data_IF_376898018919
#
_entry.id   IF_376898018919
#
_cell.length_a   1.000
_cell.length_b   1.000
_cell.length_c   1.000
_cell.angle_alpha   90.00
_cell.angle_beta   90.00
_cell.angle_gamma   90.00
#
_symmetry.space_group_name_H-M   'P 1'
#
loop_
_entity.id
_entity.type
_entity.pdbx_description
1 polymer ?
#
# COMPACT_ATOMS: atom_id res chain seq x y z
N UNK A 1 28.58 15.02 26.20
CA UNK A 1 27.35 14.00 26.54
C UNK A 1 27.54 12.63 25.95
N UNK A 2 27.11 11.62 26.11
CA UNK A 2 27.76 10.05 24.99
C UNK A 2 26.66 10.25 24.32
N UNK A 3 27.07 9.95 22.83
CA UNK A 3 26.06 10.11 21.71
C UNK A 3 25.20 9.17 21.60
N UNK A 4 23.60 9.90 21.36
CA UNK A 4 22.74 9.50 21.28
C UNK A 4 22.67 8.33 19.97
N UNK A 5 23.54 8.50 19.03
CA UNK A 5 23.70 7.62 17.33
C UNK A 5 23.96 6.74 18.22
N UNK A 6 24.94 6.30 18.87
CA UNK A 6 25.40 4.85 19.11
C UNK A 6 24.43 4.06 20.17
N UNK A 7 23.67 5.04 21.05
CA UNK A 7 22.21 4.10 21.29
C UNK A 7 21.13 3.48 20.35
N UNK A 8 21.51 4.62 19.28
CA UNK A 8 20.10 4.62 18.19
C UNK A 8 20.77 3.45 17.42
N UNK A 9 21.95 2.91 17.08
CA UNK A 9 22.50 1.79 16.34
C UNK A 9 22.06 0.32 17.03
N UNK A 10 22.67 0.59 18.21
CA UNK A 10 22.50 -0.57 19.58
C UNK A 10 21.14 -1.27 19.26
N UNK A 11 19.99 -0.06 19.62
CA UNK A 11 18.60 -0.62 19.50
C UNK A 11 18.07 -0.99 17.93
N UNK A 12 18.59 -0.69 17.09
CA UNK A 12 18.56 -1.02 15.59
C UNK A 12 19.38 -2.35 15.09
N UNK A 13 20.11 -2.82 15.69
CA UNK A 13 20.47 -4.04 15.74
C UNK A 13 20.22 -5.01 17.16
N UNK A 14 19.73 -4.58 18.01
CA UNK A 14 18.87 -5.54 18.98
C UNK A 14 17.43 -5.78 18.45
N UNK A 15 16.82 -4.86 17.65
CA UNK A 15 15.42 -4.57 17.31
C UNK A 15 15.91 -6.01 16.07
N UNK A 16 16.55 -5.77 15.12
CA UNK A 16 16.70 -6.85 14.14
C UNK A 16 16.72 -8.30 14.32
N UNK A 17 17.49 -8.34 15.81
CA UNK A 17 18.05 -9.65 15.95
C UNK A 17 16.66 -10.06 16.79
N UNK A 18 16.15 -9.47 17.53
CA UNK A 18 14.86 -10.08 17.75
C UNK A 18 14.15 -10.30 17.09
N UNK A 19 13.68 -9.48 16.06
CA UNK A 19 12.81 -10.35 14.55
C UNK A 19 13.40 -11.50 13.82
N UNK A 20 14.39 -11.32 13.43
CA UNK A 20 15.06 -12.73 12.98
C UNK A 20 14.84 -13.61 14.03
N UNK A 21 15.34 -13.81 15.28
CA UNK A 21 14.90 -14.28 16.31
C UNK A 21 13.14 -14.98 16.79
N UNK A 22 12.31 -13.65 16.46
CA UNK A 22 10.77 -14.59 16.66
C UNK A 22 10.47 -15.19 15.40
N UNK A 23 11.01 -14.88 14.42
CA UNK A 23 10.36 -15.40 13.30
C UNK A 23 11.06 -16.97 12.91
N UNK A 24 12.73 -17.04 13.43
CA UNK A 24 12.76 -18.41 13.48
C UNK A 24 12.34 -19.03 14.65
N UNK A 25 12.01 -18.59 15.64
CA UNK A 25 11.37 -19.63 17.24
C UNK A 25 9.98 -19.48 16.00
N UNK A 26 8.80 -19.27 15.67
CA UNK A 26 7.25 -18.64 14.95
C UNK A 26 7.47 -20.36 14.25
N UNK A 27 8.44 -20.06 13.42
CA UNK A 27 8.96 -21.25 12.12
C UNK A 27 9.20 -22.63 12.98
N UNK A 28 9.90 -22.48 13.87
CA UNK A 28 10.15 -23.82 14.70
C UNK A 28 8.93 -24.69 15.47
N UNK A 29 8.30 -23.52 16.18
CA UNK A 29 6.78 -24.17 16.98
C UNK A 29 5.82 -24.66 15.94
N UNK A 30 5.69 -23.95 14.39
CA UNK A 30 5.20 -24.61 13.39
C UNK A 30 5.27 -25.56 12.84
N UNK A 31 6.76 -25.95 12.89
CA UNK A 31 7.46 -27.25 12.26
C UNK A 31 7.23 -28.02 13.42
N UNK A 32 7.48 -28.40 14.75
CA UNK A 32 7.11 -29.16 15.88
C UNK A 32 5.32 -29.29 15.73
N UNK A 33 4.78 -28.76 15.51
CA UNK A 33 3.27 -28.53 15.20
C UNK A 33 3.09 -29.14 14.13
N UNK A 34 3.58 -28.96 12.95
CA UNK A 34 3.67 -30.41 12.05
C UNK A 34 3.89 -31.78 11.74
N UNK A 35 5.04 -31.82 12.60
CA UNK A 35 6.06 -32.90 13.20
C UNK A 35 4.67 -33.55 13.95
N UNK A 36 4.19 -33.03 15.08
CA UNK A 36 3.04 -33.70 15.49
C UNK A 36 1.58 -34.38 15.11
N UNK A 37 1.52 -33.41 14.40
CA UNK A 37 0.17 -33.58 13.54
C UNK A 37 0.31 -35.41 12.73
N UNK A 38 1.76 -34.82 11.81
CA UNK A 38 1.77 -35.92 11.08
C UNK A 38 2.00 -37.16 11.71
N UNK A 39 2.59 -37.23 13.24
CA UNK A 39 2.83 -38.35 13.85
C UNK A 39 1.42 -38.92 14.54
N UNK A 40 0.25 -37.95 15.33
CA UNK A 40 -1.20 -38.48 15.56
C UNK A 40 -1.99 -38.80 14.26
N UNK A 41 -2.25 -37.79 13.52
CA UNK A 41 -2.52 -38.52 12.29
C UNK A 41 -2.33 -40.04 11.40
N UNK A 42 -1.11 -40.04 11.45
CA UNK A 42 -0.44 -41.40 11.02
C UNK A 42 -1.05 -42.55 12.02
N UNK A 43 -1.20 -41.91 13.14
CA UNK A 43 -1.56 -43.00 14.11
C UNK A 43 -3.12 -43.10 13.94
N UNK A 44 -3.74 -42.26 13.50
CA UNK A 44 -5.35 -42.64 13.08
C UNK A 44 -5.51 -43.39 12.47
N UNK A 45 -4.68 -42.85 11.09
CA UNK A 45 -5.14 -43.86 9.82
C UNK A 45 -4.76 -44.99 9.76
N UNK A 46 -3.00 -45.44 10.33
CA UNK A 46 -2.76 -46.72 9.89
C UNK A 46 -2.57 -47.55 10.96
N UNK A 47 -3.41 -47.00 12.40
CA UNK A 47 -2.79 -47.44 13.59
C UNK A 47 -1.55 -47.88 14.15
N UNK A 48 -0.51 -46.67 13.74
CA UNK A 48 1.03 -47.17 13.47
C UNK A 48 1.14 -46.89 15.07
N UNK A 49 2.01 -47.52 15.77
CA UNK A 49 2.79 -47.57 17.08
C UNK A 49 3.33 -46.17 17.45
N UNK A 50 2.43 -45.75 18.11
CA UNK A 50 3.25 -44.29 17.72
C UNK A 50 4.33 -44.05 18.96
N UNK A 51 6.11 -43.63 18.34
CA UNK A 51 6.55 -43.96 19.10
C UNK A 51 7.04 -42.46 20.02
N UNK A 52 6.43 -41.76 20.73
CA UNK A 52 6.59 -40.82 21.70
C UNK A 52 7.98 -40.27 21.83
N UNK A 53 8.75 -41.09 22.07
CA UNK A 53 10.15 -41.19 21.93
C UNK A 53 11.13 -40.57 21.07
N UNK A 54 10.72 -41.39 19.69
CA UNK A 54 11.18 -40.61 18.43
C UNK A 54 10.57 -38.78 18.29
N UNK A 55 9.39 -38.59 18.27
CA UNK A 55 8.88 -37.46 17.72
C UNK A 55 9.25 -36.15 18.60
N UNK A 56 9.21 -36.86 20.47
CA UNK A 56 9.81 -35.80 20.85
C UNK A 56 11.43 -35.58 20.75
N UNK A 57 12.59 -36.50 20.40
CA UNK A 57 14.10 -36.60 20.18
C UNK A 57 13.75 -35.42 18.63
N UNK A 58 12.55 -35.63 17.81
CA UNK A 58 12.98 -35.03 16.29
C UNK A 58 12.07 -33.10 16.60
N UNK A 59 11.04 -33.55 17.73
CA UNK A 59 11.10 -32.10 18.27
C UNK A 59 11.95 -31.02 18.46
N UNK A 60 12.48 -31.85 19.82
CA UNK A 60 14.13 -31.17 20.60
C UNK A 60 14.81 -30.84 19.70
N UNK A 61 15.09 -31.63 18.41
CA UNK A 61 16.08 -31.45 17.72
C UNK A 61 15.89 -29.83 16.82
N UNK A 62 14.53 -29.86 16.36
CA UNK A 62 13.90 -28.54 16.12
C UNK A 62 14.07 -27.24 16.82
N UNK A 63 13.69 -27.43 18.18
CA UNK A 63 14.39 -26.73 18.66
C UNK A 63 15.53 -26.08 18.91
N UNK A 64 16.23 -26.95 18.80
CA UNK A 64 18.05 -27.15 19.40
C UNK A 64 18.33 -26.49 17.87
N UNK A 65 17.80 -26.73 16.49
CA UNK A 65 18.11 -25.72 15.81
C UNK A 65 17.68 -23.96 15.72
N UNK A 66 16.82 -24.17 16.15
CA UNK A 66 15.91 -23.03 16.46
C UNK A 66 16.55 -22.00 17.62
N UNK A 67 17.22 -22.71 18.72
CA UNK A 67 18.03 -21.88 19.54
C UNK A 67 19.35 -21.63 19.38
N UNK A 68 19.86 -22.60 18.36
CA UNK A 68 21.91 -22.41 17.79
C UNK A 68 21.56 -21.42 16.75
N UNK A 69 19.99 -21.23 15.80
CA UNK A 69 19.71 -19.55 15.10
C UNK A 69 19.42 -18.59 15.67
N UNK A 70 19.05 -18.53 16.81
CA UNK A 70 19.08 -17.37 18.10
C UNK A 70 20.76 -17.02 18.07
N UNK A 71 21.39 -17.98 18.62
CA UNK A 71 22.76 -17.81 19.17
C UNK A 71 23.55 -17.68 18.03
N UNK A 72 23.45 -17.51 16.62
CA UNK A 72 23.97 -16.91 15.98
C UNK A 72 24.99 -15.23 16.02
N UNK A 73 25.57 -15.54 15.96
CA UNK A 73 26.48 -13.92 16.25
C UNK A 73 25.93 -12.79 15.74
N UNK A 74 25.55 -11.57 16.56
CA UNK A 74 24.66 -10.84 16.05
C UNK A 74 25.94 -9.51 15.96
N UNK A 75 25.52 -9.32 14.25
CA UNK A 75 25.77 -8.61 13.29
C UNK A 75 26.72 -7.18 14.19
N UNK A 76 28.18 -7.02 14.03
CA UNK A 76 28.77 -5.84 14.44
C UNK A 76 28.00 -4.57 14.30
N UNK A 77 28.31 -3.59 14.87
CA UNK A 77 27.49 -2.25 14.81
C UNK A 77 28.42 -1.66 13.23
N UNK A 78 29.98 -1.99 12.69
CA UNK A 78 30.26 -1.50 11.81
C UNK A 78 29.88 -2.63 10.63
N UNK A 79 29.63 -3.61 10.47
CA UNK A 79 28.64 -4.30 9.45
C UNK A 79 27.05 -3.53 9.34
N UNK A 80 26.58 -3.56 10.43
CA UNK A 80 24.99 -2.94 10.26
C UNK A 80 25.46 -1.59 9.42
N UNK A 81 26.05 -0.82 9.94
CA UNK A 81 26.51 0.86 9.33
C UNK A 81 26.46 0.15 7.88
N UNK A 82 27.66 -0.80 7.23
CA UNK A 82 27.59 -0.68 6.25
C UNK A 82 26.34 -1.37 5.30
N UNK A 83 26.15 -2.33 5.74
CA UNK A 83 24.61 -2.41 5.38
C UNK A 83 23.58 -1.42 5.11
N UNK A 84 23.58 -0.48 6.33
CA UNK A 84 22.51 0.69 6.33
C UNK A 84 23.07 1.61 4.96
N UNK A 85 24.78 2.21 5.00
CA UNK A 85 24.72 2.71 3.67
C UNK A 85 24.75 1.95 2.42
N UNK A 86 24.62 0.70 2.10
CA UNK A 86 24.48 0.32 0.94
C UNK A 86 23.56 0.30 0.53
N UNK A 87 22.13 -0.24 1.68
CA UNK A 87 20.83 -0.34 1.08
C UNK A 87 20.07 1.23 0.79
N UNK A 88 20.86 2.19 1.58
CA UNK A 88 19.92 3.65 1.59
C UNK A 88 21.04 4.47 0.51
N UNK A 89 21.95 3.95 -0.51
CA UNK A 89 23.21 4.35 -1.06
C UNK A 89 24.04 5.63 -0.50
N UNK A 90 24.01 5.70 1.08
CA UNK A 90 24.56 6.63 1.76
C UNK A 90 26.48 7.03 1.77
N UNK A 91 26.88 6.18 0.46
CA UNK A 91 28.18 6.51 0.10
C UNK A 91 29.70 6.26 1.69
N UNK A 92 29.36 5.06 2.43
CA UNK A 92 30.05 4.67 3.57
C UNK A 92 30.02 5.62 4.78
N UNK A 93 29.21 6.82 4.57
CA UNK A 93 28.56 8.27 5.17
C UNK A 93 28.78 7.49 6.87
N UNK A 94 27.85 6.62 7.60
CA UNK A 94 27.91 6.05 8.55
C UNK A 94 28.55 5.19 9.08
N UNK A 95 29.02 4.04 8.16
CA UNK A 95 30.38 3.55 8.78
C UNK A 95 32.01 4.39 8.83
N UNK A 96 31.78 5.31 7.80
CA UNK A 96 32.80 6.34 8.39
C UNK A 96 33.10 7.27 9.23
N UNK A 97 31.44 8.05 9.72
CA UNK A 97 31.25 8.59 10.41
C UNK A 97 31.84 7.65 12.30
N UNK A 98 31.11 6.47 11.87
CA UNK A 98 31.15 5.63 13.28
C UNK A 98 32.95 5.21 13.40
N UNK A 99 33.72 4.81 12.88
CA UNK A 99 35.20 5.10 12.62
C UNK A 99 35.83 5.90 13.14
N UNK A 100 34.99 7.60 12.79
CA UNK A 100 36.12 8.32 13.20
C UNK A 100 35.44 8.80 14.80
N UNK A 101 34.34 8.08 14.86
CA UNK A 101 34.16 8.44 16.41
C UNK A 101 34.63 7.27 17.10
N UNK A 102 35.30 6.28 16.99
CA UNK A 102 36.12 5.35 17.54
C UNK A 102 37.43 5.79 17.58
N UNK A 103 37.50 6.42 16.37
CA UNK A 103 39.33 6.71 16.54
C UNK A 103 39.69 8.20 16.99
N UNK A 104 38.94 8.82 17.55
CA UNK A 104 39.43 10.19 17.76
C UNK A 104 38.20 11.03 18.74
N UNK A 105 38.53 10.51 20.21
CA UNK A 105 36.55 11.35 20.53
C UNK A 105 36.86 12.80 20.98
N UNK A 106 37.85 13.14 20.61
CA UNK A 106 38.19 14.74 21.48
C UNK A 106 38.81 15.95 21.21
N UNK A 107 38.52 16.13 19.76
CA UNK A 107 38.97 17.67 19.25
C UNK A 107 38.57 18.42 17.93
N UNK A 108 37.57 18.03 17.06
CA UNK A 108 37.31 18.57 16.01
C UNK A 108 35.51 19.23 15.81
N UNK A 109 35.68 20.09 15.87
CA UNK A 109 33.93 20.77 14.92
C UNK A 109 33.29 20.04 14.13
N UNK A 110 33.97 19.65 12.88
CA UNK A 110 34.09 19.11 11.73
C UNK A 110 32.78 17.29 12.51
N UNK A 111 33.78 17.31 13.35
CA UNK A 111 32.78 15.51 13.70
C UNK A 111 31.63 16.09 14.34
N UNK A 112 31.13 16.89 14.87
CA UNK A 112 30.27 17.40 15.67
C UNK A 112 29.34 17.21 14.56
N UNK A 113 29.14 18.32 13.71
CA UNK A 113 28.69 18.75 12.46
C UNK A 113 28.02 17.62 11.69
N UNK A 114 29.03 16.54 11.27
CA UNK A 114 28.98 15.14 10.64
C UNK A 114 27.90 14.16 11.07
N UNK A 115 28.26 13.71 12.76
CA UNK A 115 27.55 13.30 13.70
C UNK A 115 26.35 14.01 13.93
N UNK A 116 25.69 15.25 13.32
CA UNK A 116 24.41 16.09 13.48
C UNK A 116 23.19 15.46 12.38
N UNK A 117 24.35 15.45 11.25
CA UNK A 117 23.76 15.47 10.01
C UNK A 117 23.32 13.67 9.77
N UNK A 118 24.37 13.06 9.78
CA UNK A 118 24.01 11.51 9.91
C UNK A 118 23.08 11.08 11.25
N UNK A 119 22.72 12.09 12.02
CA UNK A 119 21.12 11.58 13.14
C UNK A 119 20.30 11.85 12.47
N UNK A 120 20.19 13.30 11.01
CA UNK A 120 18.70 13.41 10.98
C UNK A 120 18.71 12.33 9.76
N UNK A 121 19.60 11.97 9.18
CA UNK A 121 19.52 11.01 7.73
C UNK A 121 19.38 9.32 8.77
N UNK A 122 19.77 9.53 9.73
CA UNK A 122 19.24 7.96 10.51
C UNK A 122 18.09 8.16 11.21
N UNK A 123 17.39 9.07 11.38
CA UNK A 123 15.67 9.34 11.71
C UNK A 123 14.94 9.14 10.55
N UNK A 124 15.21 9.90 9.37
CA UNK A 124 14.33 9.64 8.16
C UNK A 124 14.55 7.92 7.94
N UNK A 125 15.36 7.37 8.00
CA UNK A 125 15.81 5.94 7.24
C UNK A 125 14.58 4.64 8.62
N UNK A 126 14.69 5.26 9.87
CA UNK A 126 14.30 4.78 11.02
C UNK A 126 12.23 4.94 10.58
N UNK A 127 12.08 6.35 10.48
CA UNK A 127 10.33 6.48 9.80
C UNK A 127 10.01 5.44 9.08
N UNK A 128 11.07 5.44 7.46
CA UNK A 128 10.59 4.75 6.45
C UNK A 128 10.74 3.30 6.88
N UNK A 129 11.81 2.89 8.11
CA UNK A 129 11.70 1.69 8.14
C UNK A 129 10.47 0.58 9.09
N UNK A 130 10.38 1.83 10.02
CA UNK A 130 8.87 1.27 11.01
C UNK A 130 7.64 1.04 10.18
N UNK A 131 7.22 2.08 9.39
CA UNK A 131 6.53 2.02 7.97
C UNK A 131 6.35 0.80 7.32
N UNK A 132 7.92 0.56 6.39
CA UNK A 132 7.83 -0.55 5.88
C UNK A 132 7.33 -1.82 6.31
N UNK A 133 7.36 -1.93 7.90
CA UNK A 133 7.73 -3.07 8.96
C UNK A 133 6.41 -3.81 9.44
N UNK A 134 5.61 -4.21 7.77
CA UNK A 134 4.60 -5.37 8.61
C UNK A 134 4.74 -6.38 9.02
N UNK A 135 3.96 -6.11 10.60
CA UNK A 135 4.39 -7.11 11.52
C UNK A 135 3.54 -8.45 11.05
N UNK A 136 4.45 -9.29 11.43
CA UNK A 136 4.34 -10.92 10.46
C UNK A 136 2.64 -11.26 11.24
N UNK A 137 1.55 -11.30 11.18
CA UNK A 137 0.37 -11.60 11.57
C UNK A 137 0.07 -12.58 10.92
N UNK A 138 0.17 -13.04 9.93
CA UNK A 138 0.08 -14.46 9.14
C UNK A 138 1.00 -15.20 9.42
N UNK A 139 2.14 -15.22 9.09
CA UNK A 139 3.05 -16.12 10.73
C UNK A 139 2.20 -16.25 11.88
N UNK A 140 1.58 -15.95 12.67
CA UNK A 140 1.08 -16.09 14.37
C UNK A 140 -0.12 -16.24 13.70
N UNK A 141 -1.00 -15.85 12.88
CA UNK A 141 -2.89 -16.84 12.86
C UNK A 141 -2.30 -18.03 12.28
N UNK A 142 -1.29 -18.27 11.58
CA UNK A 142 -0.37 -19.63 10.77
C UNK A 142 -0.33 -20.96 12.35
N UNK A 143 0.33 -20.33 13.42
CA UNK A 143 0.90 -20.91 14.67
C UNK A 143 -0.38 -21.03 15.04
N UNK A 144 -1.02 -19.66 15.06
CA UNK A 144 -2.77 -20.60 15.90
C UNK A 144 -3.43 -21.57 15.73
N UNK A 145 -3.69 -21.28 14.41
CA UNK A 145 -4.49 -22.14 13.55
C UNK A 145 -4.04 -23.73 13.63
N UNK A 146 -2.07 -24.07 13.24
CA UNK A 146 -1.84 -25.21 13.67
C UNK A 146 -2.03 -25.76 15.33
N UNK A 147 -1.88 -24.96 15.85
CA UNK A 147 -2.19 -25.27 17.88
C UNK A 147 -3.32 -25.38 17.45
N UNK A 148 -4.88 -24.81 17.25
CA UNK A 148 -6.12 -25.50 17.32
C UNK A 148 -6.23 -26.64 16.74
N UNK A 149 -5.79 -26.94 15.36
CA UNK A 149 -6.00 -28.18 15.19
C UNK A 149 -4.91 -29.33 15.94
N UNK A 150 -3.95 -29.02 16.46
CA UNK A 150 -3.40 -30.16 17.58
C UNK A 150 -3.82 -30.55 18.36
N UNK A 151 -4.63 -29.13 19.10
CA UNK A 151 -5.67 -29.59 20.14
C UNK A 151 -6.67 -30.69 19.66
N UNK A 152 -7.02 -30.43 18.88
CA UNK A 152 -8.57 -30.99 18.09
C UNK A 152 -8.40 -32.26 17.97
N UNK A 153 -7.21 -32.53 17.12
CA UNK A 153 -6.38 -33.82 17.32
C UNK A 153 -6.06 -34.78 18.28
N UNK A 154 -5.76 -33.64 19.40
CA UNK A 154 -5.54 -34.74 20.47
C UNK A 154 -6.56 -34.98 21.06
N UNK A 155 -7.74 -34.15 20.99
CA UNK A 155 -9.04 -33.94 21.79
C UNK A 155 -9.84 -35.16 20.87
N UNK A 156 -9.84 -35.60 19.89
CA UNK A 156 -10.12 -36.87 19.21
C UNK A 156 -9.35 -37.79 19.88
N UNK A 157 -8.34 -38.05 19.91
CA UNK A 157 -7.31 -39.47 20.11
C UNK A 157 -7.48 -39.60 21.56
N UNK A 158 -7.72 -38.49 22.53
CA UNK A 158 -7.76 -38.64 23.62
C UNK A 158 -9.52 -38.85 24.60
N UNK A 159 -10.28 -38.76 24.17
CA UNK A 159 -11.49 -39.08 24.60
C UNK A 159 -12.26 -40.36 24.44
N UNK A 160 -11.74 -40.60 23.24
CA UNK A 160 -12.03 -42.38 23.03
C UNK A 160 -11.28 -43.73 23.99
N UNK A 161 -10.34 -42.29 24.96
CA UNK A 161 -10.14 -42.96 26.07
C UNK A 161 -9.98 -42.62 27.38
N UNK A 162 -11.12 -42.54 27.84
CA UNK A 162 -11.84 -42.37 29.01
C UNK A 162 -11.68 -44.27 29.57
N UNK A 163 -10.64 -43.93 30.47
CA UNK A 163 -10.14 -45.10 31.05
C UNK A 163 -11.09 -46.10 31.65
N UNK A 164 -11.37 -47.38 30.70
CA UNK A 164 -12.22 -48.69 31.23
C UNK A 164 -12.03 -48.90 32.42
N UNK A 165 -10.85 -48.49 32.97
CA UNK A 165 -10.33 -49.08 34.34
C UNK A 165 -11.41 -48.19 35.58
N UNK A 166 -11.56 -46.91 35.40
CA UNK A 166 -12.69 -46.23 35.71
C UNK A 166 -14.37 -46.87 36.02
N UNK A 167 -14.35 -47.92 34.92
CA UNK A 167 -15.59 -48.75 35.24
C UNK A 167 -15.56 -49.92 35.69
N UNK A 168 -14.27 -50.14 35.46
CA UNK A 168 -13.88 -51.67 35.95
C UNK A 168 -14.32 -52.31 37.44
N UNK A 169 -15.29 -51.69 38.17
CA UNK A 169 -15.36 -52.19 39.38
C UNK A 169 -16.86 -52.45 39.04
N UNK A 170 -17.86 -52.75 38.16
CA UNK A 170 -19.44 -53.23 37.94
C UNK A 170 -18.95 -54.32 38.89
N UNK A 171 -19.89 -54.81 40.37
CA UNK A 171 -19.93 -55.66 40.99
C UNK A 171 -21.01 -56.27 40.07
N UNK A 172 -21.22 -57.88 39.74
CA UNK A 172 -21.64 -58.37 39.40
C UNK A 172 -23.63 -58.31 39.78
N UNK A 173 -24.32 -58.03 38.56
CA UNK A 173 -25.27 -57.05 39.30
C UNK A 173 -26.23 -59.04 39.51
N UNK A 174 -26.85 -58.52 40.70
CA UNK A 174 -27.73 -59.72 40.76
C UNK A 174 -29.11 -60.03 39.41
N UNK A 175 -29.41 -61.48 39.40
CA UNK A 175 -30.25 -62.15 38.05
C UNK A 175 -31.33 -61.26 38.63
N UNK A 176 -31.87 -60.42 37.82
CA UNK A 176 -33.33 -60.26 37.48
C UNK A 176 -34.03 -60.88 36.46
N UNK A 177 -34.91 -61.12 37.44
CA UNK A 177 -36.28 -62.19 36.88
C UNK A 177 -36.71 -61.32 35.86
N UNK A 178 -36.40 -62.26 34.78
CA UNK A 178 -37.45 -61.58 33.50
C UNK A 178 -39.07 -61.76 33.56
N UNK A 179 -39.66 -60.92 33.66
CA UNK A 179 -41.02 -60.51 33.60
C UNK A 179 -41.11 -61.30 31.76
N UNK A 180 -42.38 -61.98 31.99
CA UNK A 180 -43.30 -62.51 30.75
C UNK A 180 -44.10 -61.91 30.25
N UNK A 181 -44.19 -61.64 28.75
CA UNK A 181 -45.53 -61.00 28.32
C UNK A 181 -45.91 -59.50 28.74
N UNK A 182 -46.18 -58.26 28.03
CA UNK A 182 -46.68 -58.86 26.43
C UNK A 182 -47.43 -56.95 26.42
N UNK A 183 -47.82 -56.85 25.07
CA UNK A 183 -48.25 -55.33 24.78
C UNK A 183 -47.16 -54.41 24.45
N UNK A 184 -46.79 -54.11 22.96
CA UNK A 184 -48.07 -53.39 22.14
C UNK A 184 -48.49 -52.07 22.81
N UNK A 185 -47.31 -51.37 22.41
CA UNK A 185 -47.44 -49.79 22.34
C UNK A 185 -47.18 -48.99 20.27
N UNK A 186 -48.21 -48.78 20.17
CA UNK A 186 -48.84 -48.26 18.76
C UNK A 186 -47.79 -47.24 18.44
N UNK A 187 -47.53 -47.25 17.01
CA UNK A 187 -46.53 -45.86 16.46
C UNK A 187 -47.56 -44.90 16.21
N UNK A 188 -47.52 -43.69 16.87
CA UNK A 188 -47.77 -42.40 16.64
C UNK A 188 -47.08 -42.16 15.23
N UNK A 189 -47.66 -41.36 14.57
CA UNK A 189 -47.13 -40.54 13.19
C UNK A 189 -46.77 -39.49 13.50
N UNK A 190 -45.57 -38.56 13.59
CA UNK A 190 -45.20 -37.66 13.77
C UNK A 190 -44.75 -36.66 12.13
N UNK A 191 -46.24 -36.11 12.18
CA UNK A 191 -46.33 -35.08 11.19
C UNK A 191 -45.30 -33.68 11.25
N UNK A 192 -44.43 -33.39 10.49
CA UNK A 192 -43.51 -32.53 10.09
C UNK A 192 -44.47 -31.28 9.46
N UNK A 193 -44.35 -30.05 10.38
CA UNK A 193 -45.14 -28.24 9.70
C UNK A 193 -44.69 -28.54 8.55
N UNK A 194 -45.85 -28.10 8.13
CA UNK A 194 -45.93 -27.29 6.92
C UNK A 194 -45.09 -25.92 6.67
N UNK A 195 -44.53 -25.43 5.44
CA UNK A 195 -44.16 -24.31 5.22
C UNK A 195 -45.25 -23.30 5.32
N UNK A 196 -45.45 -22.36 6.45
CA UNK A 196 -45.96 -20.83 6.12
C UNK A 196 -44.80 -19.88 6.59
N UNK A 197 -44.34 -19.18 5.14
CA UNK A 197 -44.22 -18.27 5.15
C UNK A 197 -44.10 -17.36 3.76
N UNK A 198 -45.21 -16.93 3.29
CA UNK A 198 -45.35 -15.88 2.26
C UNK A 198 -45.69 -14.51 2.16
N UNK A 199 -44.93 -13.97 2.14
CA UNK A 199 -46.03 -12.67 2.15
C UNK A 199 -45.07 -11.64 1.10
N UNK A 200 -45.80 -10.53 0.31
CA UNK A 200 -44.72 -9.12 -0.38
C UNK A 200 -43.90 -9.33 -0.93
N UNK A 201 -43.37 -9.80 -2.31
CA UNK A 201 -43.34 -8.80 -3.28
C UNK A 201 -43.42 -8.86 -5.04
N UNK A 202 -44.42 -8.42 -5.17
CA UNK A 202 -44.58 -9.10 -6.75
C UNK A 202 -43.40 -8.06 -7.46
N UNK A 203 -42.86 -8.98 -7.53
CA UNK A 203 -41.62 -8.20 -8.59
C UNK A 203 -41.65 -9.38 -9.95
N UNK A 204 -41.28 -9.16 -10.72
CA UNK A 204 -41.11 -9.97 -11.94
C UNK A 204 -40.19 -11.01 -11.76
N UNK A 205 -39.99 -12.17 -11.46
CA UNK A 205 -38.43 -12.80 -11.37
C UNK A 205 -38.17 -13.15 -13.06
N UNK A 206 -36.76 -11.75 -12.67
CA UNK A 206 -35.67 -11.44 -13.85
C UNK A 206 -35.29 -12.83 -13.45
N UNK A 207 -34.90 -14.13 -14.28
CA UNK A 207 -34.06 -14.98 -13.96
C UNK A 207 -32.88 -14.60 -14.40
N UNK A 208 -31.97 -14.13 -13.67
CA UNK A 208 -30.49 -13.88 -14.13
C UNK A 208 -30.26 -15.43 -14.21
N UNK A 209 -29.98 -15.63 -15.60
CA UNK A 209 -29.21 -16.68 -16.04
C UNK A 209 -27.87 -16.51 -15.86
N UNK A 210 -26.80 -17.50 -14.68
CA UNK A 210 -25.55 -17.11 -14.35
C UNK A 210 -24.56 -16.76 -16.22
N UNK A 211 -24.18 -15.76 -16.26
CA UNK A 211 -24.22 -15.86 -17.79
C UNK A 211 -22.39 -16.97 -17.84
N UNK A 212 -22.39 -17.58 -18.82
CA UNK A 212 -21.18 -18.90 -18.93
C UNK A 212 -19.99 -18.38 -19.41
N UNK A 213 -19.94 -17.04 -19.89
CA UNK A 213 -18.29 -16.78 -20.33
C UNK A 213 -17.96 -15.92 -19.53
N UNK A 214 -18.24 -15.59 -18.02
CA UNK A 214 -17.38 -14.93 -16.56
C UNK A 214 -17.07 -15.79 -16.14
N UNK A 215 -15.44 -16.12 -16.14
CA UNK A 215 -14.96 -16.66 -15.32
C UNK A 215 -15.19 -16.55 -13.84
N UNK A 216 -15.52 -17.72 -12.81
CA UNK A 216 -15.85 -17.13 -11.39
C UNK A 216 -14.73 -17.15 -10.81
N UNK A 217 -12.91 -17.45 -11.30
CA UNK A 217 -12.43 -17.17 -10.31
C UNK A 217 -11.93 -15.43 -10.97
N UNK A 218 -11.90 -15.24 -11.88
CA UNK A 218 -11.90 -13.67 -11.73
C UNK A 218 -13.00 -12.60 -10.98
N UNK A 219 -13.40 -13.43 -11.27
CA UNK A 219 -15.09 -12.44 -9.82
C UNK A 219 -14.79 -12.34 -9.43
N UNK A 220 -14.33 -13.53 -8.41
CA UNK A 220 -14.18 -13.82 -7.21
C UNK A 220 -13.04 -13.12 -6.38
N UNK A 221 -12.07 -12.99 -7.57
CA UNK A 221 -10.44 -11.83 -7.04
C UNK A 221 -11.01 -11.04 -7.02
N UNK A 222 -11.85 -10.33 -8.03
CA UNK A 222 -12.13 -8.98 -7.61
C UNK A 222 -12.94 -8.24 -6.46
N UNK A 223 -13.84 -9.32 -6.31
CA UNK A 223 -14.80 -9.30 -5.37
C UNK A 223 -14.09 -9.18 -3.97
N UNK A 224 -13.44 -10.15 -3.68
CA UNK A 224 -12.21 -10.03 -2.47
C UNK A 224 -11.44 -8.55 -2.43
N UNK A 225 -10.89 -8.20 -3.43
CA UNK A 225 -10.41 -7.40 -3.54
C UNK A 225 -11.57 -5.57 -3.00
N UNK A 226 -12.49 -5.76 -3.29
CA UNK A 226 -13.65 -4.68 -3.10
C UNK A 226 -14.31 -4.87 -1.78
N UNK A 227 -14.10 -6.54 -0.65
CA UNK A 227 -14.71 -6.53 0.53
C UNK A 227 -13.92 -5.74 1.29
N UNK A 228 -12.91 -5.62 1.39
CA UNK A 228 -11.77 -5.31 2.10
C UNK A 228 -11.80 -3.81 2.75
N UNK A 229 -12.10 -3.41 2.06
CA UNK A 229 -12.48 -1.49 1.56
C UNK A 229 -14.16 -1.49 2.71
N UNK A 230 -14.49 -0.83 3.55
CA UNK A 230 -16.07 -0.87 3.76
C UNK A 230 -17.18 -0.45 2.42
N UNK A 231 -16.52 1.14 2.12
CA UNK A 231 -17.69 1.22 1.26
C UNK A 231 -17.90 0.46 -0.31
N UNK A 232 -16.82 -0.51 -0.68
CA UNK A 232 -16.79 -1.01 -1.84
C UNK A 232 -18.04 -2.47 -1.51
N UNK A 233 -18.02 -2.46 -0.11
CA UNK A 233 -18.68 -3.77 0.20
C UNK A 233 -20.07 -4.04 -0.70
N UNK A 234 -20.64 -2.93 -1.01
CA UNK A 234 -22.00 -3.61 -1.47
C UNK A 234 -21.91 -4.48 -3.09
N UNK A 235 -20.67 -3.48 -3.53
CA UNK A 235 -20.62 -3.97 -5.14
C UNK A 235 -19.92 -5.54 -4.98
N UNK A 236 -18.60 -5.71 -4.04
CA UNK A 236 -18.07 -6.89 -3.62
C UNK A 236 -19.26 -7.96 -3.77
N UNK A 237 -20.07 -7.96 -2.78
CA UNK A 237 -21.53 -8.47 -2.88
C UNK A 237 -22.42 -8.95 -3.14
N UNK A 238 -22.37 -7.97 -4.55
CA UNK A 238 -23.00 -8.02 -6.38
C UNK A 238 -22.01 -8.92 -6.88
N UNK A 239 -20.92 -8.68 -7.09
CA UNK A 239 -19.82 -9.80 -7.57
C UNK A 239 -20.17 -11.08 -7.19
N UNK A 240 -20.05 -11.55 -5.90
CA UNK A 240 -20.23 -12.76 -5.14
C UNK A 240 -21.58 -13.63 -5.89
N UNK A 241 -22.42 -12.58 -6.08
CA UNK A 241 -23.68 -12.95 -6.81
C UNK A 241 -24.03 -13.20 -7.86
N UNK A 242 -22.42 -12.93 -8.44
CA UNK A 242 -22.80 -12.88 -9.67
C UNK A 242 -23.69 -11.61 -11.03
N UNK A 243 -24.08 -10.73 -9.64
CA UNK A 243 -24.95 -9.84 -10.51
C UNK A 243 -24.08 -8.30 -10.83
N UNK A 244 -23.60 -8.40 -11.87
CA UNK A 244 -22.51 -7.84 -12.77
C UNK A 244 -23.52 -6.18 -12.84
N UNK A 245 -24.40 -6.16 -13.12
CA UNK A 245 -25.38 -5.28 -13.71
C UNK A 245 -25.42 -4.18 -12.31
N UNK A 246 -25.88 -5.11 -11.31
CA UNK A 246 -25.78 -4.07 -9.44
C UNK A 246 -23.98 -4.10 -9.05
N UNK A 247 -23.39 -4.45 -9.68
CA UNK A 247 -21.98 -4.59 -9.66
C UNK A 247 -21.84 -2.90 -9.80
N UNK A 248 -21.83 -3.21 -11.14
CA UNK A 248 -21.42 -1.62 -11.73
C UNK A 248 -21.90 -0.76 -11.29
N UNK A 249 -23.74 -0.86 -10.76
CA UNK A 249 -24.27 0.31 -10.08
C UNK A 249 -23.56 0.68 -9.31
N UNK A 250 -23.40 0.38 -8.22
CA UNK A 250 -22.85 0.50 -6.57
C UNK A 250 -21.28 1.19 -6.93
N UNK A 251 -20.60 0.79 -7.80
CA UNK A 251 -19.27 1.16 -8.68
C UNK A 251 -19.55 3.08 -8.82
N UNK A 252 -20.71 3.18 -9.94
CA UNK A 252 -21.19 4.45 -9.71
C UNK A 252 -21.19 5.13 -8.78
N UNK A 253 -22.44 4.64 -8.17
CA UNK A 253 -22.32 5.67 -6.85
C UNK A 253 -21.30 6.04 -5.83
N UNK A 254 -20.04 4.79 -5.87
CA UNK A 254 -18.92 5.37 -4.85
C UNK A 254 -17.80 6.21 -6.07
N UNK A 255 -18.10 6.01 -7.37
CA UNK A 255 -17.50 7.13 -8.00
C UNK A 255 -18.04 8.21 -8.11
N UNK A 256 -19.22 8.94 -7.51
CA UNK A 256 -20.25 9.89 -7.16
C UNK A 256 -19.55 10.56 -5.66
N UNK A 257 -19.28 9.29 -5.04
CA UNK A 257 -18.87 9.27 -3.77
C UNK A 257 -16.77 9.32 -3.61
N UNK A 258 -16.40 9.45 -4.72
CA UNK A 258 -14.85 9.06 -4.59
C UNK A 258 -14.17 10.22 -4.25
N UNK A 259 -15.06 11.29 -4.47
CA UNK A 259 -14.20 12.69 -3.55
C UNK A 259 -14.40 13.01 -2.31
N UNK A 260 -14.89 12.55 -1.49
CA UNK A 260 -15.21 12.24 -0.14
C UNK A 260 -14.61 11.24 0.59
N UNK A 261 -13.74 9.96 -0.62
CA UNK A 261 -13.21 9.31 0.39
C UNK A 261 -11.71 9.72 0.77
N UNK A 262 -10.72 9.15 2.14
CA UNK A 262 -9.62 9.32 2.35
C UNK A 262 -8.88 9.17 1.72
N UNK A 263 -7.17 10.09 1.58
CA UNK A 263 -6.22 9.73 0.30
C UNK A 263 -5.75 8.10 0.51
N UNK A 264 -5.88 8.09 2.09
CA UNK A 264 -5.67 5.95 2.56
C UNK A 264 -6.43 5.46 2.06
N UNK A 265 -7.57 6.01 2.21
CA UNK A 265 -8.78 4.23 1.33
C UNK A 265 -8.62 4.77 -0.12
N UNK A 266 -8.14 5.81 -0.97
CA UNK A 266 -8.10 5.59 -2.19
C UNK A 266 -6.52 4.40 -2.78
N UNK A 267 -4.95 5.19 -1.78
CA UNK A 267 -4.22 4.19 -2.15
C UNK A 267 -4.09 2.94 -1.75
N UNK A 268 -5.09 2.40 -0.35
CA UNK A 268 -5.51 1.05 -0.24
C UNK A 268 -5.85 -0.15 -1.02
N UNK A 269 -7.40 0.55 -1.79
CA UNK A 269 -8.40 0.09 -2.72
C UNK A 269 -7.37 0.33 -4.17
N UNK A 270 -6.33 1.13 -4.52
CA UNK A 270 -5.63 1.23 -5.91
C UNK A 270 -4.77 0.04 -5.28
N UNK A 271 -3.86 -0.09 -4.42
CA UNK A 271 -3.40 -1.31 -4.31
C UNK A 271 -4.03 -3.05 -4.02
N UNK A 272 -5.46 -2.93 -3.69
CA UNK A 272 -6.03 -4.49 -3.68
C UNK A 272 -6.27 -4.48 -5.46
N UNK A 273 -6.99 -3.23 -6.26
CA UNK A 273 -6.82 -3.53 -7.39
C UNK A 273 -5.28 -3.53 -8.58
N UNK A 274 -4.52 -3.66 -7.99
CA UNK A 274 -3.28 -4.25 -8.27
C UNK A 274 -3.19 -5.35 -8.13
N UNK A 275 -2.66 -5.91 -7.13
CA UNK A 275 -3.18 -7.17 -6.40
C UNK A 275 -4.03 -8.40 -7.18
N UNK A 276 -5.40 -7.40 -7.38
CA UNK A 276 -6.31 -8.32 -8.54
C UNK A 276 -5.99 -8.49 -10.00
N UNK A 277 -5.51 -7.45 -10.42
CA UNK A 277 -4.56 -7.39 -11.73
C UNK A 277 -3.80 -8.34 -12.14
N UNK A 278 -3.14 -8.38 -11.33
CA UNK A 278 -2.24 -9.59 -11.23
C UNK A 278 -2.36 -10.96 -10.74
N UNK A 279 -3.33 -11.34 -10.45
CA UNK A 279 -3.99 -12.60 -10.11
C UNK A 279 -5.19 -13.21 -11.16
N UNK A 280 -6.03 -11.98 -12.34
CA UNK A 280 -6.51 -12.34 -13.43
C UNK A 280 -5.80 -12.40 -14.31
N UNK A 281 -4.53 -11.65 -14.44
CA UNK A 281 -3.71 -11.48 -15.85
C UNK A 281 -3.38 -13.29 -16.57
N UNK A 282 -3.41 -14.37 -16.06
CA UNK A 282 -3.05 -15.26 -16.48
C UNK A 282 -4.52 -15.74 -16.76
N UNK A 283 -5.90 -15.59 -16.59
CA UNK A 283 -7.22 -15.63 -17.45
C UNK A 283 -7.46 -14.95 -18.19
N UNK A 284 -7.71 -13.67 -17.64
CA UNK A 284 -7.76 -12.44 -18.73
C UNK A 284 -6.96 -11.31 -18.41
N UNK A 285 -6.18 -10.78 -19.64
CA UNK A 285 -4.98 -9.93 -19.47
C UNK A 285 -5.78 -8.77 -19.84
N UNK A 286 -6.33 -8.60 -20.22
CA UNK A 286 -7.36 -7.04 -21.00
C UNK A 286 -7.82 -6.46 -19.74
N UNK A 287 -8.18 -7.33 -18.76
CA UNK A 287 -9.39 -6.71 -17.72
C UNK A 287 -8.17 -6.71 -16.57
N UNK A 288 -6.56 -7.44 -16.15
CA UNK A 288 -5.94 -7.02 -15.44
C UNK A 288 -5.14 -5.96 -15.94
N UNK A 289 -5.17 -5.28 -17.26
CA UNK A 289 -4.87 -3.90 -17.52
C UNK A 289 -5.77 -3.06 -17.52
N UNK A 290 -6.91 -2.91 -17.82
CA UNK A 290 -7.77 -2.40 -17.34
C UNK A 290 -7.70 -2.04 -15.61
N UNK A 291 -7.70 -2.78 -14.72
CA UNK A 291 -7.70 -3.13 -13.37
C UNK A 291 -6.63 -1.84 -12.74
N UNK A 292 -5.45 -2.33 -13.72
CA UNK A 292 -3.86 -1.64 -13.31
C UNK A 292 -4.07 0.11 -13.54
N UNK A 293 -4.91 0.52 -15.23
CA UNK A 293 -4.99 1.21 -15.04
C UNK A 293 -6.33 2.61 -14.13
N UNK A 294 -7.53 1.63 -13.69
CA UNK A 294 -7.99 2.23 -12.96
C UNK A 294 -7.59 2.52 -11.25
N UNK A 295 -5.99 1.20 -10.97
CA UNK A 295 -5.76 1.18 -9.80
C UNK A 295 -4.68 2.79 -9.74
N UNK A 296 -4.13 3.00 -10.62
CA UNK A 296 -3.09 4.55 -11.02
C UNK A 296 -4.37 5.50 -11.39
N UNK A 297 -5.49 5.70 -12.00
CA UNK A 297 -6.25 6.59 -11.78
C UNK A 297 -6.77 7.04 -9.86
N UNK A 298 -6.95 6.22 -9.45
CA UNK A 298 -7.32 6.45 -7.85
C UNK A 298 -6.15 7.35 -7.27
N UNK A 299 -4.68 6.66 -7.60
CA UNK A 299 -3.53 7.12 -6.92
C UNK A 299 -3.18 8.36 -7.64
N UNK A 300 -3.57 9.26 -8.41
CA UNK A 300 -3.44 10.12 -9.11
C UNK A 300 -4.42 11.34 -8.70
N UNK A 301 -5.07 11.04 -7.78
CA UNK A 301 -6.16 12.01 -7.02
C UNK A 301 -7.85 12.48 -7.51
N UNK A 302 -8.06 12.87 -6.60
CA UNK A 302 -9.77 13.17 -6.36
C UNK A 302 -10.39 13.02 -8.23
N UNK A 303 -9.94 13.91 -8.58
CA UNK A 303 -10.82 13.88 -10.28
C UNK A 303 -10.72 12.49 -10.78
N UNK A 304 -9.34 11.95 -10.76
CA UNK A 304 -8.76 11.02 -11.33
C UNK A 304 -9.60 9.64 -10.89
N UNK A 305 -10.16 9.50 -9.12
CA UNK A 305 -10.35 8.42 -8.86
C UNK A 305 -12.06 8.38 -9.21
N UNK A 306 -12.65 9.10 -9.16
CA UNK A 306 -13.73 9.03 -9.80
C UNK A 306 -14.07 8.55 -11.21
N UNK A 307 -13.59 8.88 -12.47
CA UNK A 307 -13.24 8.10 -13.47
C UNK A 307 -12.57 6.85 -13.26
N UNK A 308 -11.48 7.05 -12.67
CA UNK A 308 -11.25 5.34 -12.60
C UNK A 308 -12.21 4.40 -12.41
N UNK A 309 -13.23 4.68 -11.46
CA UNK A 309 -13.99 3.69 -10.59
C UNK A 309 -15.32 3.63 -12.30
N UNK A 310 -15.87 4.62 -12.55
CA UNK A 310 -16.38 4.65 -13.89
C UNK A 310 -16.14 3.91 -14.76
N UNK A 311 -14.77 3.99 -14.99
CA UNK A 311 -14.35 3.36 -16.72
C UNK A 311 -14.13 1.38 -15.41
N UNK A 312 -13.99 1.39 -14.77
CA UNK A 312 -14.21 -0.30 -13.81
C UNK A 312 -15.62 -0.55 -13.66
N UNK A 313 -16.83 0.39 -14.06
CA UNK A 313 -18.06 0.17 -13.97
C UNK A 313 -18.22 -0.58 -15.19
N UNK A 314 -17.54 0.26 -16.42
CA UNK A 314 -17.84 -0.06 -17.44
C UNK A 314 -17.36 -1.31 -18.27
N UNK A 315 -15.94 -1.37 -17.49
CA UNK A 315 -15.31 -2.72 -18.05
C UNK A 315 -16.13 -4.22 -16.97
N UNK A 316 -17.03 -3.69 -16.13
CA UNK A 316 -17.68 -5.00 -15.96
C UNK A 316 -19.19 -5.11 -16.41
N UNK A 317 -19.68 -4.19 -17.59
CA UNK A 317 -20.80 -4.87 -18.28
C UNK A 317 -19.93 -4.70 -19.83
N UNK A 318 -19.04 -4.37 -20.07
CA UNK A 318 -18.10 -5.04 -21.51
C UNK A 318 -18.12 -6.32 -20.97
N UNK A 319 -17.88 -7.18 -20.14
CA UNK A 319 -17.89 -8.52 -19.59
C UNK A 319 -19.06 -9.12 -19.68
N UNK A 320 -20.01 -8.05 -19.78
CA UNK A 320 -21.72 -9.15 -19.48
C UNK A 320 -22.12 -8.87 -21.15
N UNK A 321 -21.49 -8.37 -21.75
CA UNK A 321 -22.05 -7.88 -23.58
C UNK A 321 -21.24 -9.23 -24.04
N UNK A 322 -22.35 -10.33 -24.45
CA UNK A 322 -21.21 -11.56 -25.47
C UNK A 322 -20.87 -10.36 -26.36
N UNK A 323 -19.65 -10.13 -27.24
CA UNK A 323 -19.10 -10.19 -28.51
C UNK A 323 -20.16 -10.22 -29.43
N UNK A 324 -20.81 -9.53 -30.54
CA UNK A 324 -21.83 -9.55 -30.61
C UNK A 324 -20.82 -11.00 -31.99
N UNK A 325 -21.73 -11.78 -32.22
CA UNK A 325 -21.51 -12.93 -33.07
C UNK A 325 -21.51 -12.45 -34.69
N UNK A 326 -20.57 -12.44 -35.08
CA UNK A 326 -19.86 -12.13 -36.52
C UNK A 326 -20.59 -12.99 -37.00
N UNK A 327 -22.50 -12.63 -37.17
CA UNK A 327 -23.38 -13.48 -37.93
C UNK A 327 -23.09 -13.41 -39.36
N UNK A 328 -22.51 -14.27 -39.93
CA UNK A 328 -21.96 -14.71 -41.02
C UNK A 328 -21.98 -14.84 -42.14
N UNK A 329 -22.30 -13.38 -42.75
CA UNK A 329 -22.93 -13.10 -44.17
C UNK A 329 -22.82 -13.82 -45.11
N UNK A 330 -24.05 -14.95 -44.97
CA UNK A 330 -23.79 -16.05 -46.55
C UNK A 330 -24.50 -16.40 -47.04
N UNK A 331 -25.40 -15.23 -47.76
CA UNK A 331 -26.44 -15.21 -48.21
C UNK A 331 -27.07 -13.67 -48.18
N UNK A 332 -27.83 -13.07 -49.67
CA UNK A 332 -27.37 -13.36 -50.91
C UNK A 332 -27.31 -12.48 -51.72
N UNK A 333 -26.65 -12.29 -52.97
CA UNK A 333 -26.04 -11.29 -53.96
C UNK A 333 -28.43 -10.86 -54.63
N UNK A 334 -29.02 -10.28 -54.02
CA UNK A 334 -29.92 -9.67 -54.80
C UNK A 334 -29.99 -8.46 -55.76
N UNK A 335 -30.08 -8.47 -57.02
CA UNK A 335 -29.73 -7.52 -58.02
C UNK A 335 -31.35 -6.99 -57.71
N UNK A 336 -31.38 -5.59 -57.94
CA UNK A 336 -32.68 -4.60 -58.49
C UNK A 336 -33.21 -3.93 -57.04
N UNK A 337 -32.96 -2.68 -56.71
CA UNK A 337 -33.23 -2.18 -57.56
C UNK A 337 -34.02 -0.72 -58.24
N UNK A 338 -34.68 0.07 -57.46
CA UNK A 338 -35.47 1.56 -57.71
C UNK A 338 -34.88 2.90 -57.16
N UNK A 339 -35.37 3.44 -57.51
CA UNK A 339 -35.05 5.09 -57.44
C UNK A 339 -35.49 5.92 -56.61
N UNK A 340 -35.78 7.37 -56.82
CA UNK A 340 -36.37 8.52 -56.24
C UNK A 340 -36.34 9.02 -54.60
N UNK A 341 -36.17 9.75 -53.91
CA UNK A 341 -35.72 11.13 -54.54
C UNK A 341 -34.97 12.63 -53.63
N UNK A 342 -34.01 12.96 -53.52
CA UNK A 342 -34.02 14.70 -52.48
C UNK A 342 -32.73 14.93 -52.63
N UNK A 343 -32.15 15.23 -53.39
CA UNK A 343 -31.55 16.50 -53.65
C UNK A 343 -30.28 16.93 -52.72
N UNK A 344 -29.64 17.99 -52.58
CA UNK A 344 -28.30 17.77 -53.45
C UNK A 344 -26.87 19.36 -53.03
N UNK A 345 -25.90 18.12 -53.66
CA UNK A 345 -24.48 18.97 -53.83
C UNK A 345 -23.83 19.90 -52.21
N UNK A 346 -22.42 19.92 -52.08
CA UNK A 346 -21.39 20.02 -53.59
C UNK A 346 -20.48 19.55 -52.52
N UNK A 347 -19.20 19.04 -52.81
CA UNK A 347 -18.40 18.98 -54.40
C UNK A 347 -17.20 19.94 -53.68
N UNK A 348 -16.03 19.57 -53.30
CA UNK A 348 -14.94 18.48 -54.53
C UNK A 348 -14.10 17.99 -53.36
N UNK A 349 -13.73 16.43 -53.96
CA UNK A 349 -12.63 15.93 -54.84
C UNK A 349 -10.88 17.06 -54.55
N UNK A 350 -10.20 16.51 -54.95
CA UNK A 350 -9.14 15.20 -55.02
C UNK A 350 -7.82 15.34 -54.47
N UNK A 351 -7.50 14.41 -54.65
CA UNK A 351 -6.89 12.71 -54.50
C UNK A 351 -5.59 13.04 -53.61
N UNK A 352 -5.60 11.66 -53.61
CA UNK A 352 -5.56 10.34 -54.66
C UNK A 352 -3.98 9.64 -54.31
N UNK A 353 -3.95 8.05 -54.45
CA UNK A 353 -2.65 6.97 -54.25
C UNK A 353 -1.67 7.40 -53.35
N UNK A 354 -1.46 5.80 -53.21
CA UNK A 354 -1.60 4.93 -53.57
C UNK A 354 -0.92 3.58 -52.96
N UNK A 355 -1.41 2.61 -52.77
CA UNK A 355 -0.62 1.44 -52.40
C UNK A 355 0.42 0.57 -52.65
N UNK A 356 1.13 0.28 -52.00
CA UNK A 356 2.61 -0.89 -51.94
C UNK A 356 2.58 -1.69 -51.13
N UNK A 357 2.62 -2.77 -50.97
CA UNK A 357 3.54 -3.62 -49.73
C UNK A 357 5.00 -3.53 -50.01
N UNK A 358 5.72 -4.00 -49.00
CA UNK A 358 6.49 -5.54 -49.39
C UNK A 358 7.07 -5.17 -47.85
N UNK A 359 7.72 -6.69 -47.13
CA UNK A 359 8.01 -7.35 -46.18
C UNK A 359 9.76 -6.97 -46.65
N UNK A 360 10.63 -6.65 -45.08
CA UNK A 360 11.91 -7.11 -45.23
C UNK A 360 12.57 -6.01 -44.02
N UNK A 361 13.18 -7.88 -43.60
CA UNK A 361 14.21 -7.67 -42.48
C UNK A 361 15.37 -6.58 -42.90
N UNK A 362 16.15 -6.22 -41.74
CA UNK A 362 17.49 -5.75 -42.27
C UNK A 362 18.31 -4.89 -41.13
N UNK A 363 19.47 -5.51 -40.79
CA UNK A 363 20.12 -4.64 -39.93
C UNK A 363 21.22 -4.14 -39.87
N UNK A 364 21.47 -3.57 -38.67
CA UNK A 364 23.20 -2.66 -38.88
C UNK A 364 23.29 -1.35 -39.27
N UNK A 365 23.87 -0.85 -37.96
CA UNK A 365 25.02 -0.11 -37.64
C UNK A 365 25.30 1.35 -38.48
N UNK A 366 25.61 2.45 -37.80
CA UNK A 366 26.80 3.28 -37.51
C UNK A 366 27.32 4.42 -38.33
N UNK A 367 27.95 5.39 -38.10
CA UNK A 367 28.51 6.43 -38.90
C UNK A 367 28.04 7.33 -40.10
N UNK A 368 27.86 8.44 -39.80
CA UNK A 368 29.33 9.59 -39.08
C UNK A 368 29.10 10.86 -40.03
N UNK A 369 29.33 11.89 -39.29
CA UNK A 369 30.20 13.39 -39.41
C UNK A 369 29.77 14.02 -40.83
N UNK A 370 30.17 14.99 -40.42
CA UNK A 370 29.80 16.99 -40.89
C UNK A 370 28.49 17.55 -40.99
N UNK A 371 28.48 18.92 -40.46
CA UNK A 371 29.16 19.61 -39.67
C UNK A 371 29.75 20.64 -41.06
N UNK A 372 28.59 21.74 -40.57
CA UNK A 372 28.58 23.25 -40.58
C UNK A 372 27.13 23.88 -39.93
N UNK A 373 27.02 24.81 -39.61
CA UNK A 373 28.07 25.97 -39.65
C UNK A 373 27.64 27.37 -39.48
N UNK A 374 28.29 28.17 -38.11
CA UNK A 374 27.13 29.45 -37.77
C UNK A 374 25.65 29.55 -37.04
N UNK A 375 25.19 30.32 -36.23
CA UNK A 375 25.75 31.08 -35.15
C UNK A 375 24.74 32.34 -34.77
N UNK A 376 24.88 32.70 -32.90
CA UNK A 376 24.60 33.66 -32.69
C UNK A 376 22.77 34.04 -33.04
N UNK A 377 21.93 33.71 -31.97
CA UNK A 377 22.29 33.81 -30.45
C UNK A 377 20.86 34.72 -29.68
N UNK A 378 20.54 34.32 -28.64
CA UNK A 378 19.60 35.37 -27.89
C UNK A 378 18.07 35.62 -28.51
N UNK A 379 16.69 35.01 -27.64
CA UNK A 379 15.87 35.96 -26.81
C UNK A 379 14.67 34.62 -26.91
N UNK A 380 14.13 35.25 -25.30
CA UNK A 380 12.63 34.55 -25.09
C UNK A 380 11.34 35.54 -25.39
N UNK A 381 10.53 34.57 -25.80
CA UNK A 381 8.91 34.89 -26.12
C UNK A 381 8.18 33.93 -26.76
N UNK A 382 6.98 33.82 -26.23
CA UNK A 382 6.36 34.27 -25.36
C UNK A 382 4.44 34.08 -25.39
N UNK A 383 4.05 33.06 -26.32
CA UNK A 383 2.76 33.27 -26.69
C UNK A 383 2.20 31.71 -26.28
N UNK A 384 0.91 31.27 -27.07
CA UNK A 384 -0.49 32.21 -25.61
C UNK A 384 -1.46 30.73 -25.84
N UNK A 385 -1.86 30.91 -24.86
CA UNK A 385 -2.80 29.42 -24.48
C UNK A 385 -4.47 29.70 -25.20
N UNK A 386 -4.99 29.23 -25.68
CA UNK A 386 -6.54 29.60 -26.39
C UNK A 386 -7.20 29.18 -25.23
N UNK A 387 -8.82 30.00 -25.26
CA UNK A 387 -9.35 30.29 -24.28
C UNK A 387 -11.14 29.93 -25.03
N UNK A 388 -12.30 29.88 -23.89
CA UNK A 388 -13.48 29.61 -24.52
C UNK A 388 -13.71 28.24 -24.54
N UNK A 389 -15.10 27.56 -24.16
CA UNK A 389 -15.80 28.17 -23.35
C UNK A 389 -16.83 27.51 -21.95
N UNK A 390 -17.02 28.25 -21.14
CA UNK A 390 -17.73 27.48 -20.00
C UNK A 390 -18.99 28.44 -19.68
N UNK A 391 -19.88 27.45 -19.83
CA UNK A 391 -21.84 28.19 -19.45
C UNK A 391 -21.74 28.62 -18.20
N UNK A 392 -22.56 29.71 -18.42
CA UNK A 392 -23.45 30.30 -17.07
C UNK A 392 -23.80 29.53 -16.02
N UNK A 393 -23.35 29.19 -14.72
CA UNK A 393 -24.22 29.57 -13.66
C UNK A 393 -24.54 30.31 -12.70
N UNK A 394 -25.77 31.18 -12.86
CA UNK A 394 -26.01 32.43 -12.38
C UNK A 394 -26.84 32.69 -11.10
N UNK A 395 -25.54 33.19 -10.06
CA UNK A 395 -26.02 33.84 -8.88
C UNK A 395 -25.70 35.67 -9.05
N UNK A 396 -26.51 36.78 -8.50
CA UNK A 396 -25.77 37.65 -8.38
C UNK A 396 -25.60 38.26 -6.78
N UNK A 397 -24.32 38.28 -7.38
CA UNK A 397 -23.32 38.43 -6.08
C UNK A 397 -23.27 40.19 -5.99
N UNK A 398 -24.01 40.95 -5.26
CA UNK A 398 -23.63 42.45 -5.24
C UNK A 398 -22.26 42.31 -4.43
N UNK A 399 -21.53 43.38 -5.03
CA UNK A 399 -19.85 43.58 -4.07
C UNK A 399 -20.07 43.90 -2.94
N UNK A 400 -19.67 43.52 -1.60
CA UNK A 400 -19.46 44.37 -0.61
C UNK A 400 -18.02 45.28 -0.54
N UNK A 401 -18.33 46.19 -0.79
CA UNK A 401 -16.80 47.00 -0.65
C UNK A 401 -16.29 47.17 1.23
N UNK A 402 -15.27 45.99 1.42
CA UNK A 402 -14.77 46.23 2.44
C UNK A 402 -13.50 47.78 2.47
N UNK A 403 -13.95 48.49 3.68
CA UNK A 403 -12.87 49.68 3.46
C UNK A 403 -11.58 49.22 4.48
N UNK A 404 -10.66 48.46 3.98
CA UNK A 404 -10.00 48.91 4.65
C UNK A 404 -8.88 49.98 5.36
N UNK A 405 -9.46 50.35 6.27
CA UNK A 405 -9.11 51.09 7.50
C UNK A 405 -7.62 51.41 8.34
N UNK A 406 -6.26 51.33 7.40
CA UNK A 406 -5.60 51.11 8.34
C UNK A 406 -4.13 51.87 8.36
N UNK A 407 -3.97 52.71 9.03
CA UNK A 407 -3.10 53.90 8.94
C UNK A 407 -1.63 53.21 9.19
N UNK A 408 -0.83 52.87 7.92
CA UNK A 408 0.34 52.45 7.85
C UNK A 408 1.30 53.53 8.06
N UNK A 409 2.25 53.76 8.80
CA UNK A 409 3.11 54.73 8.98
C UNK A 409 4.46 54.37 8.31
N UNK A 410 4.56 55.20 6.83
CA UNK A 410 5.23 55.29 6.10
C UNK A 410 7.34 55.49 7.38
N UNK A 411 7.95 54.64 7.05
CA UNK A 411 8.96 54.52 7.73
C UNK A 411 10.65 55.04 6.75
N UNK A 412 10.25 56.15 7.37
CA UNK A 412 11.72 56.91 6.31
C UNK A 412 13.15 56.10 5.95
N UNK A 413 13.62 55.74 5.02
CA UNK A 413 14.51 55.59 4.32
C UNK A 413 15.76 56.21 4.44
N UNK A 414 16.91 56.40 6.32
CA UNK A 414 17.32 57.14 6.56
C UNK A 414 18.89 56.73 5.37
N UNK A 415 19.68 57.98 4.86
CA UNK A 415 20.56 58.19 3.75
C UNK A 415 21.95 58.01 4.95
N UNK A 416 22.92 57.59 4.62
CA UNK A 416 23.92 57.28 5.29
C UNK A 416 25.29 57.95 5.29
N UNK A 417 25.19 59.36 5.30
CA UNK A 417 26.32 60.41 4.88
C UNK A 417 26.50 61.47 5.33
N UNK A 418 26.91 61.64 6.71
CA UNK A 418 27.31 62.84 7.29
C UNK A 418 28.45 62.37 8.84
N UNK A 419 29.47 63.04 8.04
CA UNK A 419 30.85 63.18 8.93
C UNK A 419 30.67 64.31 9.92
N UNK A 420 31.02 64.03 11.40
CA UNK A 420 31.46 65.40 12.20
C UNK A 420 30.79 66.28 12.24
N UNK A 421 30.74 66.68 13.79
CA UNK A 421 30.95 67.26 14.64
C UNK A 421 30.77 67.45 16.33
N UNK A 422 31.64 67.90 17.19
CA UNK A 422 31.28 67.75 18.49
C UNK A 422 30.32 68.94 18.89
N UNK A 423 29.90 68.51 20.15
CA UNK A 423 28.78 69.28 20.78
C UNK A 423 28.21 68.66 22.23
N UNK A 424 28.94 69.32 23.44
CA UNK A 424 28.85 68.92 24.89
C UNK A 424 27.50 69.78 25.04
N UNK A 425 26.61 68.82 25.45
CA UNK A 425 25.63 69.24 26.45
C UNK A 425 24.55 68.33 27.40
N UNK A 426 25.23 68.18 28.35
CA UNK A 426 24.01 67.79 29.53
C UNK A 426 22.61 67.12 29.51
N UNK A 427 22.01 66.23 30.35
CA UNK A 427 20.87 66.08 30.51
C UNK A 427 19.81 64.89 30.42
N UNK A 428 19.11 64.29 31.38
CA UNK A 428 18.26 63.59 31.70
C UNK A 428 18.84 61.71 31.48
N UNK A 429 18.11 60.79 31.81
CA UNK A 429 17.75 60.84 33.44
C UNK A 429 17.62 59.38 34.12
N UNK A 430 18.18 58.94 34.97
CA UNK A 430 18.17 57.89 35.58
C UNK A 430 16.55 57.10 35.70
N UNK A 431 16.00 56.21 34.81
CA UNK A 431 14.94 55.23 34.59
C UNK A 431 15.55 53.85 35.01
N UNK A 432 15.11 53.83 36.32
CA UNK A 432 15.84 52.14 36.93
C UNK A 432 14.12 51.35 36.34
N UNK A 433 14.19 50.46 35.41
CA UNK A 433 12.92 49.38 35.84
C UNK A 433 13.14 47.80 35.01
N UNK A 434 13.24 47.21 35.78
CA UNK A 434 13.79 45.33 35.35
C UNK A 434 12.40 44.94 33.95
N UNK A 435 13.11 44.62 33.14
CA UNK A 435 12.21 44.00 32.23
C UNK A 435 13.51 42.98 31.46
N UNK A 436 13.39 41.75 31.90
CA UNK A 436 14.12 40.68 31.60
C UNK A 436 13.49 40.41 30.86
N UNK A 437 13.21 40.64 29.39
CA UNK A 437 12.43 40.36 28.53
C UNK A 437 13.96 40.08 27.48
N UNK A 438 14.51 38.53 27.40
CA UNK A 438 14.96 38.56 26.29
C UNK A 438 13.79 38.26 24.67
N UNK A 439 14.38 39.35 23.70
CA UNK A 439 13.30 39.51 22.67
C UNK A 439 14.11 38.11 21.90
N UNK A 440 13.11 37.09 22.16
CA UNK A 440 13.74 36.40 20.95
C UNK A 440 13.26 36.52 19.89
N UNK A 441 14.50 36.80 19.18
CA UNK A 441 15.03 37.23 17.73
C UNK A 441 14.57 36.20 16.85
N UNK A 442 13.05 35.96 16.26
CA UNK A 442 12.83 34.87 15.61
C UNK A 442 14.06 34.45 14.20
N UNK A 443 14.66 33.25 13.60
CA UNK A 443 15.43 32.83 13.31
C UNK A 443 15.40 33.72 11.90
N UNK A 444 15.72 34.07 11.81
CA UNK A 444 16.05 34.87 10.46
C UNK A 444 17.16 33.47 9.55
N UNK A 445 16.89 33.50 8.21
CA UNK A 445 17.53 31.92 7.78
C UNK A 445 18.65 32.67 6.88
N UNK A 446 19.03 34.33 7.01
CA UNK A 446 19.56 34.83 6.42
C UNK A 446 21.18 35.11 7.21
N UNK A 447 20.98 34.95 8.50
CA UNK A 447 21.49 35.78 9.43
C UNK A 447 23.02 34.78 9.90
N UNK A 448 23.73 34.71 9.24
CA UNK A 448 25.10 33.90 9.11
C UNK A 448 25.85 34.02 10.96
N UNK A 449 25.81 32.68 11.37
CA UNK A 449 26.87 32.97 12.85
C UNK A 449 27.61 33.95 12.73
N UNK A 450 27.95 34.17 14.02
CA UNK A 450 29.21 34.79 14.59
C UNK A 450 30.58 34.66 13.92
N UNK A 451 30.45 32.95 14.85
CA UNK A 451 31.58 32.31 14.35
C UNK A 451 31.63 31.77 13.39
N UNK A 452 31.14 31.80 12.13
CA UNK A 452 31.09 31.56 10.72
C UNK A 452 32.01 32.89 10.18
N UNK A 453 31.72 33.98 10.64
CA UNK A 453 32.32 35.06 9.81
C UNK A 453 33.36 35.25 10.10
N UNK A 454 34.47 34.78 11.17
CA UNK A 454 35.72 34.83 11.22
C UNK A 454 36.33 33.77 10.51
N UNK A 455 35.70 32.65 10.21
CA UNK A 455 36.75 31.91 9.07
C UNK A 455 36.93 32.33 8.12
N UNK A 456 35.85 33.02 7.47
CA UNK A 456 35.41 33.42 6.13
C UNK A 456 36.90 34.52 6.48
N UNK A 457 36.97 35.67 6.99
CA UNK A 457 37.83 36.27 7.04
C UNK A 457 39.70 36.20 7.44
N UNK A 458 39.59 34.95 7.82
CA UNK A 458 40.58 34.34 7.86
C UNK A 458 41.07 33.51 6.53
N UNK A 459 40.54 33.03 5.69
CA UNK A 459 40.51 32.68 4.67
C UNK A 459 40.96 33.68 3.74
N UNK A 460 40.47 34.62 3.25
CA UNK A 460 40.44 35.90 2.53
C UNK A 460 41.27 36.94 3.16
N UNK A 461 42.32 36.52 4.16
CA UNK A 461 43.16 37.18 4.62
C UNK A 461 44.66 36.91 4.04
N UNK A 462 45.07 38.24 2.94
CA UNK A 462 46.05 37.92 2.16
C UNK A 462 47.49 37.26 3.30
N UNK A 463 48.16 36.30 2.85
CA UNK A 463 49.26 36.37 3.73
C UNK A 463 50.12 36.92 3.33
N UNK A 464 50.83 38.08 3.95
CA UNK A 464 52.11 38.75 3.97
C UNK A 464 53.41 37.93 4.26
N UNK A 465 54.07 37.80 3.04
CA UNK A 465 54.73 36.61 3.13
C UNK A 465 56.11 37.46 3.70
N UNK A 466 56.81 36.77 4.40
CA UNK A 466 57.99 37.31 4.82
C UNK A 466 59.49 36.96 3.67
#
# INVERSE_FOLDING_TARGET
>A
MRYPLLRYLDQLSIDRWARTGTRAILRAVWLVGCVWCIGIGGHLLWDWPLRYDLLGLISLAVIGIAIITLFRRRMSRQEVARRLDRRFQLHEQLATALEYAHKRPSRESMSEQLLTEASHTTHQVYQRIQRQQNFPWSELLAVIAMALIVLGLYFMAGIGRIDESLIGQRDPLPPLVQPSNVEEFAEEPFASPENQLQDDQSGTPVQNQPNPNADPQTLSALADALRDQGATRPAAEALDRGDLPAAAQELRELADQAGQLSAATRDDLANQLRDAADQIEENNPTLADQLRQSAEGLQRGEQNAAQALEDLARALEELQTPPPEQAQDGGEQGEGGEQVAGQPGQGESEAGQGAGEQAGEGEQEQTGQNGAGSGTGESNSGEQRPAESTGRLGVDGQPLSLEAEGTGQETELSNPDQRASGGISTGFTQGDTSSDQTVEIGNDPLRIPADERNVVQEYFSPQEGE
#
